data_IF_612777041112
#
_entry.id   IF_612777041112
#
_cell.length_a   1.000
_cell.length_b   1.000
_cell.length_c   1.000
_cell.angle_alpha   90.00
_cell.angle_beta   90.00
_cell.angle_gamma   90.00
#
_symmetry.space_group_name_H-M   'P 1'
#
loop_
_entity.id
_entity.type
_entity.pdbx_description
1 polymer ?
#
# COMPACT_ATOMS: atom_id res chain seq x y z
N UNK A 1 -4.70 -1.97 -18.60
CA UNK A 1 -4.80 -0.15 -19.61
C UNK A 1 -3.39 0.11 -19.99
N UNK A 2 -2.53 -0.51 -19.35
CA UNK A 2 -0.92 0.24 -19.66
C UNK A 2 -0.31 -1.20 -20.30
N UNK A 3 -0.93 -2.16 -20.49
CA UNK A 3 -0.70 -3.21 -21.92
C UNK A 3 -1.20 -3.15 -23.35
N UNK A 4 -2.18 -2.39 -23.28
CA UNK A 4 -2.95 -2.00 -24.32
C UNK A 4 -2.54 -0.43 -25.01
N UNK A 5 -1.93 0.14 -24.22
CA UNK A 5 -1.49 1.12 -24.69
C UNK A 5 -2.08 2.66 -24.24
N UNK A 6 -3.19 2.36 -23.23
CA UNK A 6 -3.91 3.55 -22.77
C UNK A 6 -3.03 4.61 -22.37
N UNK A 7 -2.11 4.08 -21.52
CA UNK A 7 -1.17 4.68 -20.98
C UNK A 7 0.69 4.19 -21.09
N UNK A 8 1.73 5.23 -20.75
CA UNK A 8 2.87 4.09 -21.04
C UNK A 8 3.40 3.99 -19.57
N UNK A 9 2.99 4.65 -18.51
CA UNK A 9 3.78 4.88 -17.10
C UNK A 9 2.53 4.44 -16.23
N UNK A 10 2.59 4.07 -15.05
CA UNK A 10 2.19 3.77 -13.69
C UNK A 10 2.87 4.02 -12.70
N UNK A 11 2.99 5.24 -11.78
CA UNK A 11 3.85 5.72 -10.77
C UNK A 11 3.02 5.78 -9.61
N UNK A 12 2.15 4.84 -8.87
CA UNK A 12 1.00 4.71 -7.66
C UNK A 12 1.37 3.69 -6.85
N UNK A 13 0.37 3.08 -6.35
CA UNK A 13 0.71 2.40 -5.11
C UNK A 13 0.72 0.54 -5.46
N UNK A 14 1.43 0.49 -6.72
CA UNK A 14 1.16 -0.65 -7.06
C UNK A 14 2.29 -1.81 -6.55
N UNK A 15 2.12 -2.95 -6.06
CA UNK A 15 3.17 -3.91 -5.37
C UNK A 15 3.73 -4.56 -6.71
N UNK A 16 5.09 -3.98 -6.65
CA UNK A 16 6.21 -4.60 -7.28
C UNK A 16 6.61 -6.42 -7.01
N UNK A 17 5.79 -7.37 -7.78
CA UNK A 17 5.78 -8.67 -7.27
C UNK A 17 5.94 -9.46 -8.63
N UNK A 18 6.28 -11.14 -8.40
CA UNK A 18 6.85 -11.87 -9.69
C UNK A 18 5.84 -12.70 -10.06
N UNK A 19 4.09 -12.19 -9.85
CA UNK A 19 3.19 -12.79 -10.42
C UNK A 19 2.71 -11.57 -11.30
N UNK A 20 2.96 -10.22 -11.03
CA UNK A 20 2.66 -8.87 -12.15
C UNK A 20 3.89 -9.08 -12.93
N UNK A 21 4.86 -8.97 -12.69
CA UNK A 21 6.39 -9.33 -13.31
C UNK A 21 6.06 -10.21 -14.85
N UNK A 22 5.18 -11.09 -14.70
CA UNK A 22 4.91 -11.78 -15.95
C UNK A 22 4.39 -11.14 -17.16
N UNK A 23 3.44 -9.77 -16.70
CA UNK A 23 2.32 -9.40 -17.98
C UNK A 23 3.28 -7.71 -18.03
N UNK A 24 4.07 -7.61 -16.87
CA UNK A 24 4.81 -5.99 -17.02
C UNK A 24 6.20 -6.00 -16.82
N UNK A 25 6.84 -4.61 -16.68
CA UNK A 25 7.96 -4.89 -15.77
C UNK A 25 7.91 -3.59 -15.01
N UNK A 26 8.65 -3.55 -13.80
CA UNK A 26 9.01 -2.62 -12.90
C UNK A 26 10.13 -1.82 -12.75
N UNK A 27 10.10 -0.68 -12.37
CA UNK A 27 11.19 0.26 -12.28
C UNK A 27 11.81 0.02 -10.77
N UNK A 28 12.79 0.81 -10.55
CA UNK A 28 13.68 0.94 -8.96
C UNK A 28 12.37 1.05 -7.78
N UNK A 29 12.50 0.34 -6.83
CA UNK A 29 11.24 0.35 -6.11
C UNK A 29 11.59 1.74 -5.00
N UNK A 30 10.20 2.59 -5.00
CA UNK A 30 10.44 3.84 -5.04
C UNK A 30 10.06 3.79 -3.31
N UNK A 31 8.89 2.95 -3.01
CA UNK A 31 8.53 2.44 -1.62
C UNK A 31 8.29 1.52 -0.97
N UNK A 32 7.70 1.50 0.24
CA UNK A 32 7.73 0.22 0.87
C UNK A 32 6.88 0.12 2.03
N UNK A 33 5.80 -0.90 2.14
CA UNK A 33 4.63 -0.63 3.04
C UNK A 33 4.43 -2.54 3.31
N UNK A 34 3.33 -2.47 3.91
CA UNK A 34 3.07 -3.86 4.66
C UNK A 34 1.12 -3.95 4.60
N UNK A 35 0.60 -4.97 4.53
CA UNK A 35 -0.62 -5.16 4.85
C UNK A 35 -0.58 -5.35 6.15
N UNK A 36 -1.73 -4.11 6.97
CA UNK A 36 -2.41 -3.78 8.20
C UNK A 36 -3.84 -4.00 8.10
N UNK A 37 -4.66 -3.63 9.33
CA UNK A 37 -5.42 -3.19 9.68
C UNK A 37 -5.88 -1.90 10.23
N UNK A 38 -7.21 -0.96 9.28
CA UNK A 38 -7.81 0.26 9.79
C UNK A 38 -9.50 -0.55 10.33
N UNK A 39 -9.39 -0.68 11.92
CA UNK A 39 -10.58 -0.35 12.78
C UNK A 39 -11.31 1.03 13.63
N UNK A 40 -12.63 0.51 13.54
CA UNK A 40 -12.75 1.69 14.71
C UNK A 40 -12.23 1.41 16.19
N UNK A 41 -11.61 2.02 16.82
CA UNK A 41 -11.30 2.27 18.02
C UNK A 41 -12.15 1.59 19.42
N UNK A 42 -13.37 1.87 19.02
CA UNK A 42 -14.24 0.94 20.12
C UNK A 42 -14.63 -0.39 19.52
N UNK A 43 -14.19 -1.48 18.16
CA UNK A 43 -14.02 -2.33 18.28
C UNK A 43 -13.16 -3.27 19.18
N UNK A 44 -12.39 -2.94 19.90
CA UNK A 44 -11.48 -3.23 20.37
C UNK A 44 -10.75 -4.37 19.47
N UNK A 45 -10.51 -4.04 18.33
CA UNK A 45 -9.57 -5.08 17.21
C UNK A 45 -8.10 -4.47 17.67
N UNK A 46 -7.15 -4.85 18.10
CA UNK A 46 -5.82 -5.21 17.75
C UNK A 46 -5.14 -5.66 17.13
N UNK A 47 -5.17 -7.15 16.79
CA UNK A 47 -4.48 -7.76 15.50
C UNK A 47 -5.53 -8.66 14.86
N UNK A 48 -4.55 -9.64 14.11
CA UNK A 48 -5.49 -10.11 12.95
C UNK A 48 -6.29 -11.45 13.45
N UNK A 49 -6.11 -11.75 15.26
CA UNK A 49 -6.37 -13.42 15.52
C UNK A 49 -7.96 -12.39 16.27
N UNK A 50 -7.98 -11.20 16.50
CA UNK A 50 -9.63 -10.97 17.19
C UNK A 50 -10.41 -10.21 16.06
N UNK A 51 -9.90 -10.80 14.57
CA UNK A 51 -10.80 -11.09 13.59
C UNK A 51 -11.51 -12.31 13.22
N UNK A 52 -11.46 -13.23 13.81
CA UNK A 52 -11.88 -14.12 14.02
C UNK A 52 -13.41 -14.57 14.49
N UNK A 53 -14.08 -15.39 13.23
CA UNK A 53 -15.05 -15.18 12.65
C UNK A 53 -15.66 -13.88 12.77
N UNK A 54 -15.40 -12.90 12.49
CA UNK A 54 -15.96 -11.71 12.11
C UNK A 54 -15.63 -11.04 10.74
N UNK A 55 -16.60 -10.41 10.28
CA UNK A 55 -16.10 -9.72 8.36
C UNK A 55 -14.91 -8.71 8.27
N UNK A 56 -14.08 -9.13 7.71
CA UNK A 56 -12.87 -7.76 7.01
C UNK A 56 -13.30 -7.66 5.85
N UNK A 57 -13.08 -6.34 5.81
CA UNK A 57 -12.89 -5.48 3.90
C UNK A 57 -12.06 -6.21 3.79
N UNK A 58 -11.97 -6.08 2.67
CA UNK A 58 -10.60 -5.58 1.62
C UNK A 58 -10.99 -5.00 0.29
N UNK A 59 -9.98 -4.72 -0.79
CA UNK A 59 -10.36 -4.47 -1.74
C UNK A 59 -10.04 -5.23 -3.12
N UNK A 60 -11.00 -5.41 -4.17
CA UNK A 60 -11.17 -6.08 -5.15
C UNK A 60 -9.82 -5.79 -5.44
N UNK A 61 -9.20 -7.07 -6.41
CA UNK A 61 -7.87 -7.01 -7.07
C UNK A 61 -6.50 -6.17 -6.53
N UNK A 62 -6.55 -6.75 -5.37
CA UNK A 62 -5.12 -5.90 -4.03
C UNK A 62 -4.54 -7.17 -3.80
N UNK A 63 -3.03 -7.02 -3.79
CA UNK A 63 -2.30 -8.32 -2.97
C UNK A 63 -2.97 -8.17 -1.57
N UNK A 64 -3.23 -7.54 -0.72
CA UNK A 64 -3.85 -7.29 0.57
C UNK A 64 -5.17 -8.27 0.91
N UNK A 65 -5.76 -8.16 -0.28
CA UNK A 65 -6.81 -8.90 -0.55
C UNK A 65 -6.78 -10.35 -0.27
N UNK A 66 -5.37 -11.13 -1.28
CA UNK A 66 -4.88 -12.50 -1.38
C UNK A 66 -4.05 -12.63 0.18
N UNK A 67 -3.28 -11.92 0.91
CA UNK A 67 -2.46 -11.72 1.89
C UNK A 67 -3.53 -12.20 2.81
N UNK A 68 -4.75 -11.54 3.24
CA UNK A 68 -5.68 -11.62 4.00
C UNK A 68 -6.41 -12.84 4.08
N UNK A 69 -6.40 -13.26 2.86
CA UNK A 69 -7.48 -14.32 2.84
C UNK A 69 -6.27 -15.39 3.03
N UNK A 70 -4.68 -15.62 2.61
CA UNK A 70 -3.73 -16.82 3.14
C UNK A 70 -4.09 -16.71 4.76
N UNK A 71 -3.44 -15.86 5.01
CA UNK A 71 -3.68 -15.25 6.93
C UNK A 71 -4.53 -15.74 7.48
N UNK A 72 -6.25 -16.12 6.98
CA UNK A 72 -7.10 -16.42 7.63
C UNK A 72 -7.40 -18.27 7.30
N UNK A 73 -6.93 -18.58 6.18
CA UNK A 73 -6.34 -20.04 6.20
C UNK A 73 -5.48 -20.47 6.79
N UNK A 74 -4.59 -20.02 7.03
CA UNK A 74 -3.41 -20.42 7.88
C UNK A 74 -3.32 -20.56 9.22
N UNK A 75 -4.45 -19.72 9.84
CA UNK A 75 -4.44 -19.48 11.08
C UNK A 75 -6.38 -19.77 11.51
N UNK A 76 -6.85 -20.83 10.79
CA UNK A 76 -7.95 -21.13 10.85
C UNK A 76 -9.15 -19.75 11.55
N UNK A 77 -9.17 -18.90 11.53
CA UNK A 77 -9.47 -18.20 11.52
C UNK A 77 -11.13 -17.68 11.43
N UNK A 78 -11.83 -18.43 10.35
CA UNK A 78 -13.14 -18.52 9.94
C UNK A 78 -13.45 -16.87 9.54
N UNK A 79 -12.55 -16.21 9.43
CA UNK A 79 -13.31 -14.62 8.84
C UNK A 79 -14.02 -14.62 7.52
N UNK A 80 -15.10 -13.92 7.39
CA UNK A 80 -15.93 -13.83 6.41
C UNK A 80 -15.12 -12.40 5.53
N UNK A 81 -14.35 -12.31 4.16
CA UNK A 81 -13.78 -11.20 3.58
C UNK A 81 -15.31 -11.11 2.43
N UNK A 82 -15.21 -9.64 2.39
CA UNK A 82 -15.80 -8.78 1.39
C UNK A 82 -15.14 -7.45 0.72
N UNK A 83 -15.15 -7.76 -0.38
CA UNK A 83 -14.85 -6.80 -1.26
C UNK A 83 -15.04 -4.99 -1.87
N UNK A 84 -14.45 -4.50 -1.39
CA UNK A 84 -14.75 -2.94 -2.08
C UNK A 84 -14.36 -2.73 -2.76
N UNK A 85 -15.07 -2.10 -3.88
CA UNK A 85 -14.36 -2.13 -5.59
C UNK A 85 -13.79 -1.01 -5.65
N UNK A 86 -13.51 -0.34 -5.12
CA UNK A 86 -12.53 0.36 -4.58
C UNK A 86 -11.67 0.85 -2.71
N UNK A 87 -11.06 1.92 -2.74
CA UNK A 87 -10.27 1.80 -1.09
C UNK A 87 -11.60 2.67 0.00
N UNK A 88 -12.38 3.64 -0.90
CA UNK A 88 -13.35 4.31 -0.56
C UNK A 88 -14.06 3.36 -0.04
N UNK A 89 -15.18 2.43 -1.16
CA UNK A 89 -15.84 1.65 -0.67
C UNK A 89 -15.54 0.68 0.37
N UNK A 90 -14.23 0.30 0.48
CA UNK A 90 -13.92 -0.45 1.43
C UNK A 90 -13.75 0.16 3.42
N UNK A 91 -13.32 1.37 3.23
CA UNK A 91 -13.40 2.31 4.40
C UNK A 91 -15.06 2.29 4.87
N UNK A 92 -15.68 2.36 3.69
CA UNK A 92 -17.12 2.64 4.40
C UNK A 92 -17.78 1.28 4.66
N UNK A 93 -17.33 -0.04 4.60
CA UNK A 93 -18.22 -0.52 5.27
C UNK A 93 -17.56 -1.20 6.61
N UNK A 94 -16.54 -0.32 7.12
CA UNK A 94 -16.32 -0.28 8.31
C UNK A 94 -16.51 1.26 8.81
N UNK A 95 -16.84 1.97 8.60
CA UNK A 95 -17.41 3.27 8.98
C UNK A 95 -18.83 2.78 8.99
N UNK A 96 -19.34 2.12 8.09
CA UNK A 96 -21.05 1.57 8.91
C UNK A 96 -21.38 0.90 9.06
N UNK A 97 -20.34 0.38 9.77
CA UNK A 97 -20.41 -1.65 10.81
C UNK A 97 -20.53 -2.58 9.94
N UNK A 98 -20.20 -2.40 8.74
CA UNK A 98 -20.32 -3.73 7.69
C UNK A 98 -19.30 -4.93 7.64
N UNK A 99 -18.14 -4.25 8.04
CA UNK A 99 -16.73 -4.92 8.33
C UNK A 99 -16.22 -4.12 9.49
N UNK A 100 -15.56 -5.11 10.36
CA UNK A 100 -14.73 -5.00 12.12
C UNK A 100 -13.30 -4.11 11.74
N UNK A 101 -13.44 -4.48 10.49
CA UNK A 101 -11.86 -3.77 10.14
C UNK A 101 -11.77 -3.84 8.47
N UNK A 102 -10.47 -3.01 7.87
CA UNK A 102 -10.16 -3.23 6.42
C UNK A 102 -8.69 -3.31 6.12
N UNK A 103 -8.19 -4.75 5.74
CA UNK A 103 -6.65 -5.27 5.36
C UNK A 103 -6.26 -4.43 4.24
N UNK A 104 -5.56 -3.56 4.26
CA UNK A 104 -4.61 -3.03 2.97
C UNK A 104 -3.40 -2.33 3.66
N UNK A 105 -2.77 -1.84 2.80
CA UNK A 105 -1.58 -1.27 3.04
C UNK A 105 -1.44 -0.43 4.21
N UNK A 106 -0.59 -0.07 5.02
CA UNK A 106 -0.15 0.55 5.47
C UNK A 106 -0.50 2.56 6.09
N UNK A 107 0.18 2.48 4.56
CA UNK A 107 0.47 3.97 4.48
C UNK A 107 -0.77 4.72 3.63
N UNK A 108 -2.03 3.91 2.88
CA UNK A 108 -3.03 3.99 2.30
C UNK A 108 -4.02 3.90 3.16
N UNK A 109 -3.95 2.86 3.84
CA UNK A 109 -5.02 3.61 5.39
C UNK A 109 -4.73 4.67 6.49
N UNK A 110 -3.37 5.05 6.56
CA UNK A 110 -3.44 6.63 6.84
C UNK A 110 -3.95 7.60 6.14
N UNK A 111 -3.45 7.49 4.74
CA UNK A 111 -4.43 8.45 4.13
C UNK A 111 -5.61 8.18 4.45
N UNK A 112 -6.16 6.77 4.20
CA UNK A 112 -7.76 7.24 3.87
C UNK A 112 -8.61 7.72 5.48
N UNK A 113 -7.83 7.22 6.38
CA UNK A 113 -8.25 7.55 7.90
C UNK A 113 -8.15 9.12 8.21
N UNK A 114 -6.76 9.99 7.44
CA UNK A 114 -6.63 11.00 7.68
C UNK A 114 -8.15 12.03 6.91
N UNK A 115 -8.31 10.94 6.07
CA UNK A 115 -9.82 11.78 5.07
C UNK A 115 -10.75 11.74 5.65
N UNK A 116 -11.19 10.51 6.35
CA UNK A 116 -12.33 10.31 6.70
C UNK A 116 -13.44 11.21 7.31
N UNK A 117 -14.26 10.54 7.64
CA UNK A 117 -15.65 11.99 8.31
C UNK A 117 -15.26 12.04 9.74
N UNK A 118 -14.62 11.05 10.30
CA UNK A 118 -14.18 10.99 11.74
C UNK A 118 -13.11 10.45 12.21
N UNK A 119 -11.66 11.12 11.78
CA UNK A 119 -10.58 10.57 11.87
C UNK A 119 -10.35 9.96 13.17
N UNK A 120 -10.69 10.38 14.13
CA UNK A 120 -10.15 10.36 15.85
C UNK A 120 -11.18 8.80 16.45
N UNK A 121 -11.92 8.61 15.52
CA UNK A 121 -12.92 7.38 15.95
C UNK A 121 -12.13 6.04 15.27
N UNK A 122 -11.19 6.29 14.38
CA UNK A 122 -10.33 5.40 13.56
C UNK A 122 -8.96 4.90 14.04
N UNK A 123 -8.78 4.01 13.87
CA UNK A 123 -6.98 3.47 14.28
C UNK A 123 -6.16 2.26 13.26
N UNK A 124 -5.02 2.71 13.16
CA UNK A 124 -4.45 1.25 12.23
C UNK A 124 -3.94 0.18 13.00
N UNK A 125 -3.98 -0.58 13.61
CA UNK A 125 -3.56 -1.95 14.33
C UNK A 125 -3.12 -2.77 13.54
N UNK A 126 -2.16 -3.96 14.22
CA UNK A 126 -1.75 -5.13 13.78
C UNK A 126 -0.19 -5.31 12.76
N UNK A 127 0.68 -6.26 13.43
CA UNK A 127 1.92 -5.75 12.65
C UNK A 127 1.98 -5.93 10.92
N UNK A 128 2.80 -5.39 10.71
CA UNK A 128 2.75 -6.09 9.34
C UNK A 128 2.59 -7.64 8.59
N UNK A 129 1.87 -7.66 7.79
CA UNK A 129 2.18 -9.28 7.37
C UNK A 129 2.89 -9.62 6.38
N UNK A 130 3.15 -8.85 6.06
CA UNK A 130 4.49 -8.34 4.67
C UNK A 130 5.38 -7.39 4.10
N UNK A 131 6.19 -7.06 3.50
CA UNK A 131 6.96 -5.91 3.03
C UNK A 131 6.21 -6.12 1.37
N UNK A 132 5.47 -5.15 1.09
CA UNK A 132 4.94 -4.77 -0.19
C UNK A 132 6.18 -3.66 -0.67
N UNK A 133 6.91 -3.83 -1.66
CA UNK A 133 7.36 -2.91 -2.62
C UNK A 133 6.99 -2.25 -3.38
N UNK A 134 6.56 -0.60 -3.47
CA UNK A 134 5.78 0.10 -4.65
C UNK A 134 7.24 0.37 -5.95
N UNK A 135 6.44 0.06 -7.37
CA UNK A 135 7.39 0.53 -8.33
C UNK A 135 6.67 0.88 -9.01
N UNK A 136 7.48 2.06 -10.14
CA UNK A 136 6.31 2.27 -11.06
C UNK A 136 6.30 1.11 -12.24
N UNK A 137 5.31 1.03 -12.66
CA UNK A 137 4.91 -0.10 -13.70
C UNK A 137 5.30 0.66 -15.29
N UNK A 138 5.55 -0.83 -16.06
CA UNK A 138 5.85 -0.11 -17.21
C UNK A 138 5.36 -1.29 -18.16
N UNK A 139 5.58 -1.14 -19.40
CA UNK A 139 5.30 -2.06 -20.84
C UNK A 139 6.64 -3.03 -20.81
N UNK A 140 6.55 -4.42 -20.69
CA UNK A 140 7.74 -5.14 -21.16
C UNK A 140 8.43 -4.48 -22.00
N UNK A 141 8.07 -4.61 -23.18
CA UNK A 141 8.76 -4.39 -24.77
C UNK A 141 9.47 -3.01 -24.56
N UNK A 142 9.51 -2.09 -23.90
CA UNK A 142 10.78 -1.01 -23.91
C UNK A 142 11.36 -0.93 -22.54
N UNK A 143 12.80 -1.36 -23.34
CA UNK A 143 13.80 -1.37 -22.18
C UNK A 143 14.52 -0.18 -22.30
N UNK A 144 14.38 0.47 -23.22
CA UNK A 144 14.94 2.12 -23.08
C UNK A 144 14.26 2.75 -22.33
N UNK A 145 13.07 2.89 -22.00
CA UNK A 145 12.12 3.97 -21.75
C UNK A 145 12.18 3.24 -20.06
N UNK A 146 11.76 2.09 -19.81
CA UNK A 146 12.25 1.74 -18.46
C UNK A 146 13.87 1.87 -18.05
N UNK A 147 14.88 1.97 -18.89
CA UNK A 147 16.39 2.69 -18.60
C UNK A 147 16.44 4.17 -18.03
N UNK A 148 15.43 4.77 -18.83
CA UNK A 148 15.03 6.48 -18.82
C UNK A 148 14.28 6.48 -17.24
N UNK A 149 13.23 5.82 -16.86
CA UNK A 149 12.63 5.73 -15.76
C UNK A 149 13.42 5.22 -14.44
N UNK A 150 14.21 4.48 -14.45
CA UNK A 150 15.05 3.70 -13.95
C UNK A 150 16.09 4.80 -13.58
N UNK A 151 16.60 5.39 -14.24
CA UNK A 151 17.74 6.60 -14.52
C UNK A 151 17.44 7.46 -13.73
N UNK A 152 16.05 8.32 -14.03
CA UNK A 152 15.68 9.04 -13.47
C UNK A 152 15.42 9.05 -11.86
N UNK A 153 14.73 7.96 -11.22
CA UNK A 153 14.64 7.84 -10.09
C UNK A 153 15.47 7.17 -9.49
N UNK A 154 17.00 7.03 -10.13
CA UNK A 154 18.17 6.80 -9.31
C UNK A 154 18.97 8.12 -8.64
N UNK A 155 18.54 9.14 -10.02
CA UNK A 155 19.02 10.53 -9.59
C UNK A 155 18.51 11.22 -8.65
N UNK A 156 16.97 11.34 -8.79
CA UNK A 156 16.07 11.79 -7.51
C UNK A 156 16.94 10.94 -6.10
N UNK A 157 16.77 9.89 -5.87
CA UNK A 157 17.70 9.06 -4.93
C UNK A 157 18.75 9.57 -4.36
N UNK A 158 19.86 9.67 -5.02
CA UNK A 158 21.26 9.84 -5.01
C UNK A 158 21.57 11.48 -4.66
N UNK A 159 20.68 12.31 -5.60
CA UNK A 159 20.93 13.82 -5.17
C UNK A 159 20.25 14.58 -4.02
N UNK A 160 19.45 13.51 -3.19
CA UNK A 160 18.50 13.81 -2.25
C UNK A 160 17.40 14.62 -2.47
N UNK A 161 17.05 14.72 -3.80
CA UNK A 161 15.46 15.28 -3.80
C UNK A 161 14.64 14.32 -3.54
N UNK A 162 14.76 12.91 -3.64
CA UNK A 162 13.88 12.04 -3.28
C UNK A 162 13.32 12.38 -1.89
N UNK A 163 14.40 12.40 -1.16
CA UNK A 163 14.13 12.50 0.65
C UNK A 163 13.37 14.14 0.54
N UNK A 164 13.39 14.85 -0.06
CA UNK A 164 13.23 16.18 0.17
C UNK A 164 11.60 16.10 -0.14
N UNK A 165 11.27 15.53 -1.22
CA UNK A 165 9.61 15.05 -1.52
C UNK A 165 8.93 13.78 -0.51
N UNK A 166 9.69 13.17 0.12
CA UNK A 166 9.29 12.55 1.25
C UNK A 166 8.93 12.81 2.35
N UNK A 167 10.14 14.17 3.01
CA UNK A 167 9.76 14.87 3.63
C UNK A 167 8.07 15.42 3.83
N UNK A 168 8.56 16.47 2.13
CA UNK A 168 7.48 16.97 2.02
C UNK A 168 6.08 16.39 1.89
N UNK A 169 5.77 15.48 1.62
CA UNK A 169 4.43 14.13 1.86
C UNK A 169 3.83 13.69 2.86
N UNK A 170 5.14 13.39 3.97
CA UNK A 170 4.97 12.30 4.96
C UNK A 170 5.08 13.07 6.14
N UNK A 171 6.06 13.71 6.43
CA UNK A 171 7.01 14.75 7.60
C UNK A 171 6.05 15.74 7.38
N UNK A 172 5.14 16.33 6.45
CA UNK A 172 4.48 18.12 6.45
C UNK A 172 3.45 18.07 6.16
N UNK A 173 2.76 18.94 6.59
CA UNK A 173 1.71 19.22 7.00
C UNK A 173 1.07 19.26 4.93
N UNK A 174 0.09 18.81 4.62
CA UNK A 174 -0.45 18.24 3.23
C UNK A 174 -1.61 19.06 2.72
N UNK A 175 -2.00 19.58 1.78
CA UNK A 175 -2.92 20.24 1.32
C UNK A 175 -4.20 19.47 0.76
N UNK A 176 -5.12 19.59 0.91
CA UNK A 176 -5.80 20.56 1.44
C UNK A 176 -6.08 20.91 2.76
N UNK A 177 -6.08 19.48 3.60
CA UNK A 177 -6.28 19.96 5.21
C UNK A 177 -5.38 20.23 5.81
N UNK A 178 -4.01 20.07 5.65
CA UNK A 178 -3.01 20.54 6.28
C UNK A 178 -2.69 19.50 7.30
N UNK A 179 -2.74 17.75 7.13
CA UNK A 179 -2.54 16.79 7.59
C UNK A 179 -1.14 16.62 7.65
N UNK A 180 -0.29 16.22 8.64
CA UNK A 180 1.13 15.89 8.76
C UNK A 180 0.57 13.98 8.93
N UNK A 181 0.79 13.53 8.38
CA UNK A 181 0.70 11.61 8.81
C UNK A 181 1.82 11.31 9.10
N UNK A 182 3.48 12.30 10.22
CA UNK A 182 4.41 12.34 10.79
C UNK A 182 4.79 10.48 10.29
N UNK A 183 4.61 10.44 9.39
CA UNK A 183 5.07 8.74 8.64
C UNK A 183 6.79 8.81 8.25
N UNK A 184 7.62 8.50 9.17
CA UNK A 184 9.32 8.73 9.41
C UNK A 184 9.88 7.59 7.79
N UNK A 185 10.56 7.53 6.87
CA UNK A 185 10.80 6.81 5.90
C UNK A 185 11.07 5.81 6.86
N UNK A 186 10.71 4.38 6.22
CA UNK A 186 11.08 3.01 6.81
C UNK A 186 12.58 2.64 6.26
N UNK A 187 13.13 1.78 6.92
CA UNK A 187 14.49 0.75 7.20
C UNK A 187 14.59 0.47 5.57
N UNK A 188 13.55 -0.59 5.24
CA UNK A 188 13.52 -0.67 3.76
C UNK A 188 13.77 0.05 2.27
N UNK A 189 13.27 1.32 2.50
CA UNK A 189 13.46 2.36 2.05
C UNK A 189 14.10 3.02 1.69
N UNK A 190 14.61 3.47 2.86
CA UNK A 190 16.14 3.69 3.36
C UNK A 190 17.62 3.20 2.73
N UNK A 191 17.64 2.01 2.73
CA UNK A 191 18.24 1.07 2.52
C UNK A 191 18.14 0.89 0.71
N UNK A 192 16.83 0.91 0.37
CA UNK A 192 16.36 1.23 -1.42
C UNK A 192 17.12 2.30 -2.04
N UNK A 193 17.24 3.49 -0.86
CA UNK A 193 17.67 4.92 -1.97
C UNK A 193 19.37 4.72 -2.18
N UNK A 194 19.98 3.64 -1.21
CA UNK A 194 21.46 3.37 -1.54
C UNK A 194 22.17 2.02 -2.61
N UNK A 195 20.62 0.86 -2.52
CA UNK A 195 21.05 -0.21 -3.11
C UNK A 195 20.20 0.10 -4.66
N UNK A 196 19.19 0.73 -5.08
CA UNK A 196 18.85 1.41 -6.25
C UNK A 196 17.81 0.15 -6.74
N UNK A 197 17.71 -1.33 -5.84
CA UNK A 197 16.94 -2.17 -5.96
C UNK A 197 15.40 -2.05 -6.88
N UNK A 198 14.99 -2.74 -7.94
CA UNK A 198 14.00 -2.94 -8.60
C UNK A 198 13.26 -4.88 -8.17
N UNK A 199 13.80 -5.40 -6.90
CA UNK A 199 13.46 -6.71 -6.56
C UNK A 199 12.35 -6.58 -6.18
N UNK A 200 11.71 -7.64 -6.77
CA UNK A 200 10.12 -7.71 -6.26
C UNK A 200 10.05 -8.86 -4.79
N UNK A 201 8.63 -8.36 -4.70
CA UNK A 201 7.99 -9.43 -3.41
C UNK A 201 7.75 -10.61 -4.12
N UNK A 202 8.22 -11.67 -3.16
CA UNK A 202 7.56 -13.16 -3.49
C UNK A 202 6.49 -13.73 -3.45
#
# INVERSE_FOLDING_TARGET
MLVNGTYDLECGSTTNNTARAKDVTFAVNHFYTGTRLLTKKSSGIKNYEDLAKKTVASTTGTTNAQVIRKYNTDKNLDMQLILGKDHDDSLLLVENDRAMAFAMDDILLFGLMANSKNPAALEVVGDSLQVEPYACMLRKDDPEFKKLVDGTLARLMKSGEFSKMYTKWFMSPIPPKGVNLNLPMSEPLKANLKSLSGKPAL
#
